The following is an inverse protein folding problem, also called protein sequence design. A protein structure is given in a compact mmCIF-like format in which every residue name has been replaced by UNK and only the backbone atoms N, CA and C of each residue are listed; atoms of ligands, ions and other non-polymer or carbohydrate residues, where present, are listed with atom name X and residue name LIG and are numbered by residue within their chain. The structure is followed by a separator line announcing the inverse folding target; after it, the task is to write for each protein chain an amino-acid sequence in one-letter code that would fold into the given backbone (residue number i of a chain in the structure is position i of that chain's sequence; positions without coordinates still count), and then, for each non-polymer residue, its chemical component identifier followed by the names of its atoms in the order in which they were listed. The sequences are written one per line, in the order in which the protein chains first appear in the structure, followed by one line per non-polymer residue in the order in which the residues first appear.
data_IF_027293898292
#
_entry.id   IF_027293898292
#
_cell.length_a   1.000
_cell.length_b   1.000
_cell.length_c   1.000
_cell.angle_alpha   90.00
_cell.angle_beta   90.00
_cell.angle_gamma   90.00
#
_symmetry.space_group_name_H-M   'P 1'
#
loop_
_entity.id
_entity.type
_entity.pdbx_description
1 polymer ?
#
# COMPACT_ATOMS: atom_id res chain seq x y z
N UNK A 1 -21.72 -13.54 -9.41
CA UNK A 1 -23.17 -13.43 -8.74
C UNK A 1 -24.50 -13.11 -9.46
N UNK A 2 -24.98 -11.83 -9.78
CA UNK A 2 -25.54 -11.52 -10.59
C UNK A 2 -26.46 -13.11 -11.51
N UNK A 3 -25.44 -13.38 -12.75
CA UNK A 3 -25.19 -14.84 -12.88
C UNK A 3 -26.40 -15.78 -12.32
N UNK A 4 -25.60 -15.88 -11.18
CA UNK A 4 -25.44 -17.44 -10.08
C UNK A 4 -27.00 -16.82 -9.64
N UNK A 5 -27.80 -15.68 -8.97
CA UNK A 5 -28.66 -15.35 -8.01
C UNK A 5 -29.61 -14.91 -8.33
N UNK A 6 -29.70 -14.63 -10.05
CA UNK A 6 -30.95 -13.84 -10.83
C UNK A 6 -30.93 -13.04 -9.97
N UNK A 7 -32.34 -11.36 -10.66
CA UNK A 7 -32.64 -9.93 -10.31
C UNK A 7 -33.46 -10.47 -9.34
N UNK A 8 -33.54 -11.05 -8.29
CA UNK A 8 -34.22 -11.46 -6.39
C UNK A 8 -33.64 -9.61 -5.98
N UNK A 9 -35.03 -9.24 -6.01
CA UNK A 9 -34.85 -7.79 -5.31
C UNK A 9 -34.24 -7.75 -3.71
N UNK A 10 -34.11 -8.92 -3.09
CA UNK A 10 -33.77 -8.86 -1.66
C UNK A 10 -31.69 -9.14 -2.08
N UNK A 11 -31.47 -9.69 -2.80
CA UNK A 11 -30.10 -9.99 -3.52
C UNK A 11 -29.43 -9.03 -3.96
N UNK A 12 -30.22 -7.67 -4.74
CA UNK A 12 -29.85 -6.83 -5.36
C UNK A 12 -29.54 -5.48 -4.16
N UNK A 13 -30.16 -5.80 -3.34
CA UNK A 13 -30.26 -4.62 -1.96
C UNK A 13 -28.82 -5.14 -0.97
N UNK A 14 -28.43 -6.11 -0.85
CA UNK A 14 -27.39 -6.94 -0.49
C UNK A 14 -26.26 -6.40 -1.14
N UNK A 15 -26.51 -6.53 -2.72
CA UNK A 15 -25.07 -6.53 -3.34
C UNK A 15 -24.73 -4.97 -3.11
N UNK A 16 -25.83 -4.01 -3.17
CA UNK A 16 -25.30 -2.41 -2.96
C UNK A 16 -24.66 -2.09 -2.29
N UNK A 17 -25.16 -2.90 -0.72
CA UNK A 17 -24.52 -2.49 0.36
C UNK A 17 -22.82 -2.99 0.46
N UNK A 18 -23.07 -4.32 -0.11
CA UNK A 18 -21.37 -4.69 -0.54
C UNK A 18 -20.94 -4.27 -1.08
N UNK A 19 -20.97 -3.79 -1.92
CA UNK A 19 -20.12 -3.09 -2.92
C UNK A 19 -20.15 -1.59 -2.91
N UNK A 20 -20.90 -0.89 -1.87
CA UNK A 20 -20.53 0.33 -0.88
C UNK A 20 -19.47 0.01 0.35
N UNK A 21 -19.19 -1.07 1.01
CA UNK A 21 -18.53 -1.21 1.66
C UNK A 21 -17.15 -1.90 1.42
N UNK A 22 -17.18 -2.57 -0.13
CA UNK A 22 -16.47 -2.98 -0.59
C UNK A 22 -15.44 -1.75 -1.33
N UNK A 23 -16.37 -0.80 -1.82
CA UNK A 23 -15.52 0.68 -2.58
C UNK A 23 -14.95 1.58 -1.43
N UNK A 24 -15.48 1.70 0.02
CA UNK A 24 -14.59 2.56 1.18
C UNK A 24 -13.62 1.89 1.58
N UNK A 25 -13.79 0.14 1.75
CA UNK A 25 -12.74 -0.75 2.09
C UNK A 25 -11.85 -0.52 1.36
N UNK A 26 -11.72 -0.56 -0.14
CA UNK A 26 -10.84 -0.24 -0.83
C UNK A 26 -10.40 0.93 -1.49
N UNK A 27 -10.98 1.98 -0.82
CA UNK A 27 -10.33 2.89 -1.28
C UNK A 27 -10.29 3.44 -2.79
N UNK A 28 -11.51 3.63 -3.17
CA UNK A 28 -11.68 3.43 -4.82
C UNK A 28 -11.23 4.62 -5.34
N UNK A 29 -10.43 5.25 -6.04
CA UNK A 29 -9.95 6.68 -6.76
C UNK A 29 -11.13 7.03 -7.62
N UNK A 30 -11.48 8.34 -7.11
CA UNK A 30 -12.57 9.15 -8.33
C UNK A 30 -12.24 10.09 -8.42
N UNK A 31 -11.98 10.40 -9.90
CA UNK A 31 -11.47 11.40 -10.53
C UNK A 31 -12.72 12.56 -10.41
N UNK A 32 -12.75 13.70 -9.40
CA UNK A 32 -14.14 15.06 -10.14
C UNK A 32 -13.60 15.46 -11.08
N UNK A 33 -14.92 16.21 -12.35
CA UNK A 33 -14.36 16.87 -12.98
C UNK A 33 -13.42 18.50 -12.41
N UNK A 34 -12.83 18.44 -13.65
CA UNK A 34 -11.95 19.84 -13.20
C UNK A 34 -10.79 19.55 -12.40
N UNK A 35 -10.74 18.76 -11.53
CA UNK A 35 -10.28 18.03 -10.17
C UNK A 35 -8.55 17.83 -10.72
N UNK A 36 -7.42 18.53 -10.20
CA UNK A 36 -5.99 17.71 -10.73
C UNK A 36 -5.91 15.96 -10.36
N UNK A 37 -6.62 16.22 -9.20
CA UNK A 37 -6.31 14.80 -8.60
C UNK A 37 -7.21 14.35 -8.33
N UNK A 38 -6.98 12.63 -8.02
CA UNK A 38 -8.38 12.19 -7.82
C UNK A 38 -8.41 12.30 -6.20
N UNK A 39 -9.83 11.93 -6.01
CA UNK A 39 -10.73 12.00 -4.55
C UNK A 39 -10.29 10.31 -4.24
N UNK A 40 -10.72 9.93 -3.13
CA UNK A 40 -11.37 8.44 -2.33
C UNK A 40 -12.09 8.54 -1.89
N UNK A 41 -12.98 7.00 -2.34
CA UNK A 41 -14.20 6.52 -1.53
C UNK A 41 -13.63 6.07 -0.35
N UNK A 42 -14.27 6.79 1.13
CA UNK A 42 -13.21 6.38 2.01
C UNK A 42 -14.34 5.98 3.08
N UNK A 43 -14.50 5.29 4.16
CA UNK A 43 -15.00 5.55 5.53
C UNK A 43 -15.22 6.98 5.95
N UNK A 44 -13.99 7.66 6.07
CA UNK A 44 -13.26 9.13 6.54
C UNK A 44 -14.29 10.16 5.62
N UNK A 45 -14.38 10.12 4.27
CA UNK A 45 -15.04 11.10 3.18
C UNK A 45 -16.83 10.63 3.77
N UNK A 46 -17.59 9.88 3.60
CA UNK A 46 -18.49 9.18 3.52
C UNK A 46 -19.17 10.22 4.77
N UNK A 47 -20.24 11.01 4.19
CA UNK A 47 -21.21 12.09 4.60
C UNK A 47 -22.49 11.58 5.07
N UNK A 48 -22.69 10.04 4.32
CA UNK A 48 -23.99 9.90 4.45
C UNK A 48 -25.03 9.71 3.23
N UNK A 49 -26.03 9.07 3.25
CA UNK A 49 -26.63 9.01 1.96
C UNK A 49 -26.06 9.05 0.24
N UNK A 50 -24.94 8.56 0.36
CA UNK A 50 -24.29 8.63 -0.89
C UNK A 50 -23.45 9.69 -1.34
N UNK A 51 -23.04 10.66 0.18
CA UNK A 51 -22.61 11.91 -0.40
C UNK A 51 -21.20 11.46 0.23
N UNK A 52 -20.31 12.06 -0.89
CA UNK A 52 -18.48 11.83 -0.22
C UNK A 52 -18.18 13.48 -0.08
N UNK A 53 -17.40 13.44 0.77
CA UNK A 53 -16.43 14.77 0.82
C UNK A 53 -15.15 14.06 -0.35
N UNK A 54 -14.80 15.45 -0.71
CA UNK A 54 -13.18 15.72 -1.08
C UNK A 54 -12.66 16.45 -1.07
N UNK A 55 -11.87 16.29 0.33
CA UNK A 55 -11.16 17.38 1.45
C UNK A 55 -10.15 18.20 0.29
N UNK A 56 -9.39 17.98 -0.79
CA UNK A 56 -8.72 18.91 -0.89
C UNK A 56 -9.44 20.26 -1.70
N UNK A 57 -10.36 19.82 -2.45
CA UNK A 57 -11.31 20.68 -3.44
C UNK A 57 -12.43 21.37 -2.43
N UNK A 58 -12.48 21.16 -1.02
CA UNK A 58 -13.87 21.14 -0.30
C UNK A 58 -14.98 21.41 -1.04
N UNK A 59 -15.33 19.75 -1.44
CA UNK A 59 -16.47 20.20 -2.32
C UNK A 59 -16.94 18.69 -1.74
N UNK A 60 -18.17 18.22 -1.97
CA UNK A 60 -19.15 17.30 -2.09
C UNK A 60 -19.60 16.88 -3.34
N UNK A 61 -19.34 15.48 -3.42
CA UNK A 61 -20.15 14.51 -4.73
C UNK A 61 -21.07 13.36 -4.28
N UNK A 62 -21.90 13.06 -5.45
CA UNK A 62 -22.41 11.88 -5.03
C UNK A 62 -22.19 10.88 -5.41
N UNK A 63 -21.75 9.74 -5.60
CA UNK A 63 -21.46 8.21 -5.12
C UNK A 63 -21.97 6.94 -5.57
N UNK A 64 -22.52 6.97 -7.36
CA UNK A 64 -23.04 5.43 -7.50
C UNK A 64 -22.47 4.31 -7.32
N UNK A 65 -22.06 3.67 -6.18
CA UNK A 65 -21.39 2.54 -5.71
C UNK A 65 -21.37 1.71 -6.87
N UNK A 66 -22.93 1.34 -7.97
CA UNK A 66 -22.72 0.08 -8.39
C UNK A 66 -22.13 0.64 -10.29
N UNK A 67 -22.23 1.69 -10.05
CA UNK A 67 -21.58 2.36 -11.57
C UNK A 67 -20.86 3.16 -11.47
N UNK A 68 -19.70 3.15 -10.19
CA UNK A 68 -18.61 3.62 -9.87
C UNK A 68 -18.34 5.17 -10.85
N UNK A 69 -19.80 5.93 -10.39
CA UNK A 69 -19.53 6.98 -11.31
C UNK A 69 -19.37 8.14 -10.03
N UNK A 70 -18.98 9.55 -10.07
CA UNK A 70 -19.35 10.54 -9.46
C UNK A 70 -20.08 11.48 -10.18
N UNK A 71 -21.43 12.40 -9.22
CA UNK A 71 -22.32 13.16 -9.59
C UNK A 71 -22.03 14.63 -8.52
N UNK A 72 -23.24 15.58 -9.10
CA UNK A 72 -23.77 16.10 -7.91
C UNK A 72 -22.35 17.05 -7.15
N UNK A 73 -21.20 17.82 -7.64
CA UNK A 73 -20.45 18.12 -7.38
C UNK A 73 -21.17 19.26 -7.03
N UNK A 74 -20.74 19.63 -5.51
CA UNK A 74 -20.81 21.11 -4.91
C UNK A 74 -19.87 21.53 -3.92
N UNK A 75 -19.50 22.84 -4.13
CA UNK A 75 -18.20 23.10 -3.12
C UNK A 75 -19.19 23.13 -1.86
N UNK A 76 -18.48 22.64 -0.79
CA UNK A 76 -18.87 22.98 0.66
C UNK A 76 -17.56 23.68 1.10
N UNK A 77 -18.26 25.03 2.02
CA UNK A 77 -17.20 25.39 2.92
C UNK A 77 -16.57 24.89 3.90
N UNK A 78 -15.25 25.18 4.43
CA UNK A 78 -14.93 24.68 5.44
C UNK A 78 -15.69 24.91 6.45
N UNK A 79 -15.94 23.64 7.37
CA UNK A 79 -17.25 24.21 8.30
C UNK A 79 -16.99 22.32 9.53
N UNK A 80 -16.88 22.61 10.85
CA UNK A 80 -16.18 22.08 11.73
C UNK A 80 -17.34 20.84 11.58
N UNK A 81 -18.45 20.84 11.19
CA UNK A 81 -19.76 19.65 11.00
C UNK A 81 -19.34 18.89 10.07
N UNK A 82 -19.30 19.31 8.33
CA UNK A 82 -19.24 18.56 7.44
C UNK A 82 -18.17 18.73 6.56
N UNK A 83 -17.21 20.26 6.31
CA UNK A 83 -16.29 20.45 5.57
C UNK A 83 -15.08 20.30 5.96
N UNK A 84 -14.79 19.38 7.41
CA UNK A 84 -13.55 19.76 8.21
C UNK A 84 -13.13 20.62 8.79
N UNK A 85 -12.11 20.28 10.32
CA UNK A 85 -12.08 21.10 11.20
C UNK A 85 -11.36 22.22 10.70
N UNK A 86 -11.67 23.08 11.10
CA UNK A 86 -10.93 24.57 10.41
C UNK A 86 -9.92 25.14 11.29
N UNK A 87 -9.18 24.33 12.45
CA UNK A 87 -8.10 24.19 13.23
C UNK A 87 -7.64 23.66 12.74
N UNK A 88 -7.75 22.75 12.09
CA UNK A 88 -6.88 21.28 11.63
C UNK A 88 -6.70 21.41 10.43
N UNK A 89 -7.11 22.31 9.83
CA UNK A 89 -7.08 22.60 7.81
C UNK A 89 -5.65 22.88 7.69
N UNK A 90 -5.01 24.02 8.42
CA UNK A 90 -3.74 24.17 8.17
C UNK A 90 -2.97 23.35 8.09
N UNK A 91 -2.84 22.19 9.00
CA UNK A 91 -2.07 20.77 9.26
C UNK A 91 -2.55 20.06 8.17
N UNK A 92 -3.92 19.10 8.23
CA UNK A 92 -4.46 18.54 6.73
C UNK A 92 -3.74 18.87 5.55
N UNK A 93 -4.00 20.39 5.39
CA UNK A 93 -3.54 20.95 4.07
C UNK A 93 -2.01 20.62 3.80
N UNK A 94 -1.00 21.28 4.77
CA UNK A 94 0.07 20.52 4.57
C UNK A 94 0.66 19.53 4.34
N UNK A 95 0.12 18.56 5.34
CA UNK A 95 -0.12 16.92 5.39
C UNK A 95 -0.16 16.51 3.58
N UNK A 96 -0.86 16.85 3.26
CA UNK A 96 -1.37 16.27 2.09
C UNK A 96 -0.88 17.27 0.60
N UNK A 97 -0.59 18.26 0.64
CA UNK A 97 0.26 18.48 -0.35
C UNK A 97 1.82 18.16 -0.35
N UNK A 98 2.32 17.38 1.13
CA UNK A 98 3.08 16.60 1.21
C UNK A 98 3.84 15.44 0.72
N UNK A 99 2.45 14.75 1.36
CA UNK A 99 2.05 12.97 1.06
C UNK A 99 1.71 13.06 -0.39
N UNK A 100 1.34 13.71 -1.57
CA UNK A 100 0.58 14.07 -2.47
C UNK A 100 2.89 13.64 -3.45
N UNK A 101 3.36 14.97 -3.28
CA UNK A 101 4.94 14.48 -3.95
C UNK A 101 5.35 13.19 -3.45
N UNK A 102 4.90 12.76 -2.44
CA UNK A 102 6.14 11.45 -1.96
C UNK A 102 5.19 10.73 -2.87
N UNK A 103 3.96 10.56 -3.13
CA UNK A 103 2.82 9.41 -3.48
C UNK A 103 3.37 9.26 -4.84
N UNK A 104 3.32 10.68 -5.06
CA UNK A 104 3.66 10.68 -7.11
C UNK A 104 5.21 9.88 -7.81
N UNK A 105 5.85 9.92 -6.82
CA UNK A 105 7.30 10.27 -6.47
C UNK A 105 7.63 8.67 -6.73
N UNK A 106 6.96 7.96 -5.87
CA UNK A 106 6.81 6.53 -5.77
C UNK A 106 5.65 5.22 -6.10
N UNK A 107 5.05 5.67 -6.54
CA UNK A 107 3.40 5.75 -7.00
C UNK A 107 2.50 6.27 -7.95
N UNK A 108 3.22 6.05 -8.82
CA UNK A 108 2.92 7.20 -10.25
C UNK A 108 1.21 7.16 -10.62
N UNK A 109 0.65 5.92 -9.96
CA UNK A 109 -0.97 5.93 -10.59
C UNK A 109 -1.49 5.75 -8.74
N UNK A 110 -1.09 6.56 -8.15
CA UNK A 110 -1.04 6.79 -6.60
C UNK A 110 -2.10 7.88 -6.47
N UNK A 111 -3.07 7.79 -5.72
CA UNK A 111 -4.16 8.53 -5.17
C UNK A 111 -4.22 9.09 -3.82
N UNK A 112 -4.47 10.33 -3.40
CA UNK A 112 -4.62 10.50 -1.77
C UNK A 112 -5.63 11.12 -1.51
N UNK A 113 -6.09 10.83 0.17
CA UNK A 113 -7.18 11.81 0.10
C UNK A 113 -6.44 12.02 2.07
N UNK A 114 -6.51 13.07 2.46
CA UNK A 114 -6.20 13.31 3.74
C UNK A 114 -7.61 14.26 4.63
N UNK A 115 -8.06 13.74 5.66
CA UNK A 115 -8.94 14.27 5.81
C UNK A 115 -8.51 14.73 7.16
N UNK A 116 -9.53 15.71 8.00
CA UNK A 116 -10.00 16.34 9.22
C UNK A 116 -11.17 16.18 10.07
N UNK A 117 -11.57 15.05 10.56
CA UNK A 117 -13.35 14.54 10.87
C UNK A 117 -13.69 15.33 11.99
N UNK A 118 -14.63 16.29 12.00
CA UNK A 118 -14.88 17.10 12.77
C UNK A 118 -15.89 16.54 14.09
N UNK A 119 -15.35 15.59 14.47
CA UNK A 119 -15.96 14.85 15.58
C UNK A 119 -16.25 15.51 16.76
N UNK A 120 -17.35 15.75 17.13
CA UNK A 120 -17.34 16.63 18.79
C UNK A 120 -17.15 15.71 19.77
N UNK A 121 -16.89 14.83 19.62
CA UNK A 121 -16.92 13.55 21.20
C UNK A 121 -15.63 12.82 21.12
N UNK A 122 -14.86 13.10 20.24
CA UNK A 122 -13.32 12.10 20.08
C UNK A 122 -12.11 13.27 19.74
N UNK A 123 -11.03 12.80 20.27
CA UNK A 123 -10.21 13.57 20.01
C UNK A 123 -9.35 14.24 18.39
N UNK A 124 -9.20 15.32 18.22
CA UNK A 124 -9.04 15.86 16.90
C UNK A 124 -7.93 15.08 16.07
N UNK A 125 -8.24 14.90 15.37
CA UNK A 125 -6.94 14.08 14.57
C UNK A 125 -7.39 14.19 12.98
N UNK A 126 -6.31 13.57 12.41
CA UNK A 126 -6.10 13.87 10.57
C UNK A 126 -5.99 12.35 10.08
N UNK A 127 -6.65 12.04 8.82
CA UNK A 127 -6.38 10.94 8.66
C UNK A 127 -5.86 11.14 7.08
N UNK A 128 -4.94 10.38 6.85
CA UNK A 128 -4.24 10.51 5.43
C UNK A 128 -4.63 9.24 4.74
N UNK A 129 -5.14 8.48 3.59
CA UNK A 129 -5.61 7.82 2.74
C UNK A 129 -4.03 7.37 1.77
N UNK A 130 -3.57 7.19 1.50
CA UNK A 130 -2.91 6.33 0.61
C UNK A 130 -3.00 5.14 -0.44
N UNK A 131 -3.49 5.25 -1.88
CA UNK A 131 -3.90 3.96 -2.36
C UNK A 131 -2.89 3.88 -3.94
N UNK A 132 -2.52 2.88 -4.21
CA UNK A 132 -2.06 2.58 -5.45
C UNK A 132 -2.64 1.36 -5.92
N UNK A 133 -2.24 1.29 -7.21
CA UNK A 133 -2.77 -0.08 -8.17
C UNK A 133 -2.59 -0.21 -9.07
N UNK A 134 -2.44 -1.66 -9.57
CA UNK A 134 -2.08 -2.02 -10.95
C UNK A 134 -2.48 -3.20 -11.51
N UNK A 135 -2.94 -3.27 -12.95
CA UNK A 135 -3.19 -3.82 -13.47
C UNK A 135 -2.34 -4.63 -14.63
N UNK A 136 -1.56 -5.25 -14.84
CA UNK A 136 -1.24 -6.07 -15.58
C UNK A 136 -1.64 -7.88 -16.44
N UNK A 137 -1.58 -7.95 -17.28
CA UNK A 137 -2.34 -9.40 -17.90
C UNK A 137 -2.28 -10.48 -16.81
N UNK A 138 -3.26 -11.21 -16.74
CA UNK A 138 -3.34 -12.08 -15.63
C UNK A 138 -3.07 -11.60 -13.92
N UNK A 139 -2.81 -10.46 -14.03
CA UNK A 139 -2.18 -10.05 -12.40
C UNK A 139 -3.05 -9.01 -11.82
N UNK A 140 -3.27 -8.75 -10.58
CA UNK A 140 -3.62 -7.27 -10.18
C UNK A 140 -2.71 -7.13 -8.71
N UNK A 141 -2.58 -5.88 -8.23
CA UNK A 141 -2.53 -5.47 -6.98
C UNK A 141 -2.57 -3.93 -6.88
N UNK A 142 -2.68 -3.74 -5.36
CA UNK A 142 -3.70 -3.27 -4.59
C UNK A 142 -2.41 -2.84 -3.26
N UNK A 143 -2.11 -1.24 -3.47
CA UNK A 143 -1.30 -0.99 -1.79
C UNK A 143 -2.71 0.04 -1.46
N UNK A 144 -2.56 -0.39 -0.11
CA UNK A 144 -3.10 0.97 0.87
C UNK A 144 -2.35 1.06 2.08
N UNK A 145 -2.23 2.38 2.37
CA UNK A 145 -2.15 2.57 3.23
C UNK A 145 -2.79 3.69 4.40
N UNK A 146 -2.99 3.55 5.51
CA UNK A 146 -3.96 4.37 6.44
C UNK A 146 -3.28 4.67 7.41
N UNK A 147 -2.94 6.02 7.81
CA UNK A 147 -2.17 7.10 8.86
C UNK A 147 -3.54 7.79 9.45
N UNK A 148 -3.29 7.65 10.72
CA UNK A 148 -4.29 8.24 11.80
C UNK A 148 -3.23 9.01 12.27
N UNK A 149 -3.75 10.13 12.34
CA UNK A 149 -2.60 11.40 13.25
C UNK A 149 -3.78 12.01 14.58
N UNK A 150 -3.16 11.88 15.81
CA UNK A 150 -3.65 12.57 16.75
C UNK A 150 -3.22 14.22 16.78
N UNK A 151 -3.82 14.74 17.00
CA UNK A 151 -3.73 16.08 17.10
C UNK A 151 -3.46 16.54 18.47
N UNK A 152 -2.28 17.30 19.08
CA UNK A 152 -2.48 17.85 20.81
C UNK A 152 -3.21 18.66 20.97
N UNK A 153 -3.82 19.05 21.96
CA UNK A 153 -4.96 20.55 22.12
C UNK A 153 -3.56 21.59 21.83
N UNK A 154 -2.17 21.33 21.81
CA UNK A 154 -1.89 22.72 21.17
C UNK A 154 -0.68 22.24 20.59
N UNK A 155 -1.14 22.38 18.74
CA UNK A 155 -0.29 21.73 18.11
C UNK A 155 1.02 22.30 17.67
N UNK A 156 0.94 23.53 18.14
CA UNK A 156 2.53 24.77 17.85
C UNK A 156 3.31 23.99 18.89
N UNK A 157 4.43 23.40 18.71
CA UNK A 157 5.90 22.40 19.26
C UNK A 157 4.55 21.35 20.14
N UNK A 158 3.90 20.81 20.04
CA UNK A 158 3.20 19.90 20.50
C UNK A 158 3.51 18.57 19.65
N UNK A 159 3.40 17.71 20.26
CA UNK A 159 4.02 16.07 20.04
C UNK A 159 2.11 15.33 19.04
N UNK A 160 3.01 14.60 18.16
CA UNK A 160 1.61 14.47 17.04
C UNK A 160 1.96 12.83 17.51
N UNK A 161 0.71 11.73 17.84
CA UNK A 161 0.53 10.23 17.64
C UNK A 161 0.30 9.89 16.23
N UNK A 162 1.19 9.11 15.89
CA UNK A 162 0.68 8.85 14.20
C UNK A 162 0.93 7.27 14.74
N UNK A 163 -0.56 6.39 14.06
CA UNK A 163 -0.59 5.15 14.18
C UNK A 163 -0.97 4.61 12.50
N UNK A 164 -0.55 3.65 11.95
CA UNK A 164 -0.29 3.31 10.63
C UNK A 164 -0.66 1.76 10.36
N UNK A 165 -1.78 2.40 9.06
CA UNK A 165 -1.97 0.27 8.81
C UNK A 165 -1.80 0.45 7.25
N UNK A 166 -0.30 -0.42 7.34
CA UNK A 166 -0.49 -0.93 5.24
C UNK A 166 -1.17 -2.16 5.57
N UNK A 167 -1.67 -2.12 3.85
CA UNK A 167 -1.85 -3.10 3.20
C UNK A 167 -1.53 -3.54 1.67
N UNK A 168 -1.32 -4.74 1.56
CA UNK A 168 -0.93 -4.71 0.19
C UNK A 168 -1.93 -6.43 -0.01
N UNK A 169 -2.16 -6.16 -1.41
CA UNK A 169 -2.88 -7.66 -1.97
C UNK A 169 -2.93 -7.40 -3.42
N UNK A 170 -2.66 -8.91 -3.58
CA UNK A 170 -2.11 -9.21 -5.23
C UNK A 170 -2.92 -10.11 -5.73
N UNK A 171 -3.17 -10.37 -6.60
CA UNK A 171 -3.70 -11.75 -7.26
C UNK A 171 -3.05 -12.27 -8.71
N UNK A 172 -2.73 -13.25 -8.45
CA UNK A 172 -2.11 -13.93 -10.06
C UNK A 172 -2.93 -14.81 -10.15
N UNK A 173 -3.90 -15.00 -11.57
CA UNK A 173 -4.40 -15.57 -12.06
C UNK A 173 -4.37 -16.33 -13.73
N UNK A 174 -3.32 -16.50 -13.51
CA UNK A 174 -2.20 -16.93 -15.22
C UNK A 174 -1.76 -18.73 -14.68
N UNK A 175 -2.91 -19.38 -14.91
CA UNK A 175 -2.55 -21.33 -15.12
C UNK A 175 -2.92 -21.32 -13.41
N UNK A 176 -3.97 -20.46 -12.94
CA UNK A 176 -4.08 -20.63 -11.31
C UNK A 176 -4.80 -19.76 -10.41
N UNK A 177 -4.94 -19.44 -9.32
CA UNK A 177 -5.57 -18.40 -8.98
C UNK A 177 -4.36 -18.74 -7.15
N UNK A 178 -3.33 -17.69 -7.07
CA UNK A 178 -2.37 -16.93 -6.12
C UNK A 178 -2.95 -15.72 -5.52
N UNK A 179 -3.05 -15.20 -4.04
CA UNK A 179 -3.26 -14.64 -3.74
C UNK A 179 -2.41 -13.97 -2.39
N UNK A 180 -1.81 -12.59 -2.77
CA UNK A 180 -0.78 -12.33 -1.19
C UNK A 180 -1.66 -11.48 -0.61
N UNK A 181 -1.97 -11.49 0.39
CA UNK A 181 -3.03 -10.40 1.06
C UNK A 181 -1.74 -10.27 2.65
N UNK A 182 -1.54 -9.32 2.90
CA UNK A 182 -0.17 -8.62 3.89
C UNK A 182 -0.51 -7.17 4.45
N UNK A 183 -0.53 -7.46 5.20
CA UNK A 183 -0.48 -6.03 6.17
C UNK A 183 0.58 -6.10 7.50
N UNK A 184 0.52 -4.62 7.54
CA UNK A 184 1.94 -3.89 9.08
C UNK A 184 0.79 -2.78 9.40
N UNK A 185 1.12 -2.71 10.81
CA UNK A 185 1.20 -1.43 11.74
C UNK A 185 1.70 -0.93 11.92
N UNK A 186 1.84 0.57 12.12
CA UNK A 186 3.36 0.89 12.50
C UNK A 186 2.95 2.37 13.49
N UNK A 187 3.62 2.56 14.14
CA UNK A 187 3.38 3.56 15.28
C UNK A 187 4.55 4.77 15.63
N UNK A 188 4.78 5.58 15.96
CA UNK A 188 5.44 6.72 15.65
C UNK A 188 5.00 8.27 16.31
N UNK A 189 5.81 8.68 16.51
CA UNK A 189 5.32 10.67 17.03
C UNK A 189 5.90 11.59 16.09
N UNK A 190 5.77 12.73 15.90
CA UNK A 190 6.33 13.72 15.15
C UNK A 190 5.92 14.86 16.23
N UNK A 191 7.04 15.99 16.42
CA UNK A 191 7.05 17.20 17.23
C UNK A 191 7.68 17.99 16.15
N UNK A 192 6.76 19.31 15.95
CA UNK A 192 7.14 19.99 14.83
C UNK A 192 6.42 21.41 15.30
N UNK A 193 7.43 22.37 14.74
CA UNK A 193 6.69 24.17 15.63
C UNK A 193 5.73 24.60 14.15
N UNK A 194 5.11 24.07 13.46
CA UNK A 194 4.48 24.37 12.88
C UNK A 194 4.08 23.15 11.48
N UNK A 195 3.00 23.65 10.67
CA UNK A 195 2.54 22.48 10.08
C UNK A 195 3.22 22.28 8.66
N UNK A 196 4.19 22.75 8.26
CA UNK A 196 4.53 22.34 7.25
C UNK A 196 5.91 21.33 7.98
N UNK A 197 6.92 22.06 8.83
CA UNK A 197 7.86 20.75 9.14
C UNK A 197 7.31 19.64 9.77
N UNK A 198 5.72 19.51 10.53
CA UNK A 198 4.44 18.42 10.28
C UNK A 198 4.80 17.89 9.21
N UNK A 199 4.21 18.27 8.69
CA UNK A 199 4.30 17.52 6.55
C UNK A 199 5.26 16.63 6.44
N UNK A 200 6.64 17.49 6.33
CA UNK A 200 7.71 16.80 6.30
C UNK A 200 8.22 15.94 6.93
N UNK A 201 8.25 15.89 8.24
CA UNK A 201 8.70 14.76 9.08
C UNK A 201 7.60 13.71 9.34
N UNK A 202 6.79 13.94 8.99
CA UNK A 202 5.32 13.10 8.92
C UNK A 202 5.43 12.06 8.09
N UNK A 203 5.86 12.68 6.64
CA UNK A 203 6.03 11.83 5.36
C UNK A 203 7.48 11.48 5.51
N UNK A 204 8.38 11.78 5.82
CA UNK A 204 9.55 10.91 6.01
C UNK A 204 9.63 10.11 6.51
N UNK A 205 9.18 9.94 8.30
CA UNK A 205 8.49 8.46 8.99
C UNK A 205 7.74 7.35 7.98
N UNK A 206 6.99 8.22 7.35
CA UNK A 206 5.98 7.32 6.15
C UNK A 206 6.82 6.32 5.26
N UNK A 207 7.50 7.39 4.75
CA UNK A 207 8.15 6.72 3.99
C UNK A 207 8.97 5.70 4.61
N UNK A 208 9.84 5.56 5.33
CA UNK A 208 10.81 4.99 6.47
C UNK A 208 10.20 3.36 6.61
N UNK A 209 8.87 4.18 6.92
CA UNK A 209 7.74 2.60 7.78
C UNK A 209 7.34 1.89 6.77
N UNK A 210 7.18 2.12 4.70
CA UNK A 210 6.61 1.74 3.38
C UNK A 210 7.79 1.08 3.28
N UNK A 211 9.44 1.84 2.70
CA UNK A 211 10.18 1.13 2.64
C UNK A 211 11.22 -0.39 3.81
N UNK A 212 10.16 -0.07 4.80
CA UNK A 212 10.69 -0.83 5.96
C UNK A 212 9.81 -2.46 5.82
N UNK A 213 8.60 -2.10 5.10
CA UNK A 213 7.83 -2.90 5.18
C UNK A 213 8.19 -3.66 3.67
N UNK A 214 8.73 -3.07 2.81
CA UNK A 214 8.67 -3.15 1.33
C UNK A 214 10.15 -3.96 1.34
N UNK A 215 10.84 -3.86 2.30
CA UNK A 215 12.04 -5.14 2.20
C UNK A 215 12.01 -6.46 2.30
N UNK A 216 11.59 -6.67 3.41
CA UNK A 216 10.85 -8.45 3.78
C UNK A 216 10.16 -8.96 2.67
N UNK A 217 8.87 -7.86 2.57
CA UNK A 217 8.42 -9.02 1.14
C UNK A 217 8.82 -9.05 0.11
N UNK A 218 10.08 -8.15 -0.60
CA UNK A 218 10.96 -8.66 -1.54
C UNK A 218 12.28 -9.77 -1.49
N UNK A 219 12.39 -9.45 0.16
CA UNK A 219 13.46 -11.37 0.71
C UNK A 219 12.61 -12.31 0.93
N UNK A 220 11.19 -12.10 1.41
CA UNK A 220 10.74 -13.63 1.63
C UNK A 220 10.07 -14.65 0.32
N UNK A 221 9.83 -13.55 -0.84
CA UNK A 221 10.03 -14.27 -2.01
C UNK A 221 10.57 -14.29 -2.82
N UNK A 222 12.15 -13.94 -2.50
CA UNK A 222 13.77 -14.39 -2.33
C UNK A 222 14.22 -15.21 -1.45
N UNK A 223 14.35 -16.38 -1.13
CA UNK A 223 14.57 -17.18 -0.23
C UNK A 223 15.98 -18.30 -0.96
N UNK A 224 16.70 -18.14 -1.11
CA UNK A 224 17.55 -19.38 -0.79
C UNK A 224 17.23 -20.31 0.16
N UNK A 225 16.46 -21.63 -0.17
CA UNK A 225 16.09 -22.41 0.47
C UNK A 225 15.37 -22.22 1.69
N UNK A 226 14.45 -21.72 2.43
CA UNK A 226 14.23 -21.64 3.66
C UNK A 226 13.68 -23.01 4.51
N UNK A 227 13.92 -23.34 5.41
CA UNK A 227 13.32 -24.74 6.10
C UNK A 227 12.05 -24.68 6.35
N UNK A 228 11.17 -23.91 6.02
CA UNK A 228 9.28 -24.33 5.87
C UNK A 228 9.05 -24.85 4.41
N UNK A 229 9.87 -24.85 3.63
CA UNK A 229 9.65 -25.63 2.28
C UNK A 229 10.61 -26.41 2.14
N UNK A 230 10.90 -27.57 3.31
CA UNK A 230 11.42 -29.01 3.04
C UNK A 230 10.46 -29.92 3.29
N UNK A 231 9.43 -30.05 2.25
CA UNK A 231 8.20 -30.69 2.29
C UNK A 231 8.28 -31.33 0.50
N UNK A 232 8.60 -32.82 0.20
CA UNK A 232 8.65 -32.51 -1.11
C UNK A 232 9.35 -32.23 -2.44
N UNK A 233 10.39 -32.73 -2.36
CA UNK A 233 11.84 -32.48 -3.48
C UNK A 233 11.72 -33.45 -4.33
N UNK A 234 10.87 -32.48 -5.71
CA UNK A 234 10.31 -33.51 -6.62
C UNK A 234 9.51 -32.77 -7.52
N UNK A 235 9.89 -31.70 -8.49
CA UNK A 235 8.82 -31.51 -9.15
C UNK A 235 7.96 -29.80 -8.46
N UNK A 236 8.75 -29.02 -7.85
CA UNK A 236 8.37 -27.74 -7.57
C UNK A 236 9.70 -26.74 -7.84
N UNK A 237 9.90 -26.48 -9.43
CA UNK A 237 10.24 -25.75 -10.25
C UNK A 237 9.34 -24.43 -10.26
N UNK A 238 8.39 -24.68 -10.12
CA UNK A 238 7.05 -23.62 -10.80
C UNK A 238 6.67 -22.24 -9.84
N UNK A 239 7.04 -21.37 -11.03
CA UNK A 239 5.95 -20.17 -10.72
C UNK A 239 5.21 -19.57 -9.80
N UNK A 240 6.21 -19.20 -8.42
CA UNK A 240 5.50 -18.13 -7.34
C UNK A 240 7.29 -16.89 -7.37
N UNK A 241 8.19 -16.97 -7.68
CA UNK A 241 9.08 -15.99 -7.21
C UNK A 241 9.43 -15.42 -8.25
N UNK A 242 9.00 -15.59 -9.35
CA UNK A 242 9.75 -14.67 -10.57
C UNK A 242 8.51 -13.61 -11.09
N UNK A 243 7.59 -13.59 -10.65
CA UNK A 243 5.88 -13.00 -11.22
C UNK A 243 5.92 -11.58 -9.83
N UNK A 244 6.59 -12.19 -8.46
CA UNK A 244 6.41 -11.48 -7.52
C UNK A 244 7.64 -10.27 -7.84
N UNK A 245 8.92 -10.85 -7.87
CA UNK A 245 10.01 -9.86 -8.54
C UNK A 245 9.57 -8.89 -9.86
N UNK A 246 8.85 -9.29 -10.54
CA UNK A 246 8.28 -8.56 -11.64
C UNK A 246 6.99 -7.48 -11.07
N UNK A 247 6.42 -7.68 -9.84
CA UNK A 247 5.23 -7.02 -9.69
C UNK A 247 6.02 -5.94 -8.73
N UNK A 248 7.35 -6.14 -7.64
CA UNK A 248 8.10 -5.28 -7.25
C UNK A 248 9.20 -4.62 -8.66
N UNK A 249 9.30 -4.66 -9.17
CA UNK A 249 10.18 -3.84 -10.32
C UNK A 249 8.56 -3.00 -10.77
N UNK A 250 7.46 -4.05 -11.14
CA UNK A 250 6.54 -2.80 -11.39
C UNK A 250 6.33 -1.87 -11.20
N UNK A 251 6.41 -1.51 -9.61
CA UNK A 251 5.75 -1.07 -8.53
C UNK A 251 6.69 0.30 -8.55
N UNK A 252 8.25 -0.31 -9.03
CA UNK A 252 9.55 0.25 -9.06
C UNK A 252 9.62 1.19 -10.26
N UNK A 253 9.31 0.30 -11.77
CA UNK A 253 9.48 1.12 -12.94
C UNK A 253 8.58 2.15 -13.47
N UNK A 254 7.55 2.36 -13.04
CA UNK A 254 6.43 3.30 -12.74
C UNK A 254 7.42 5.06 -12.70
N UNK A 255 8.04 4.90 -12.09
CA UNK A 255 9.00 6.32 -11.91
C UNK A 255 10.43 6.03 -12.81
N UNK A 256 10.30 6.89 -13.84
CA UNK A 256 11.37 7.24 -14.97
C UNK A 256 12.35 6.59 -15.54
N UNK A 257 11.95 6.35 -16.86
CA UNK A 257 12.32 5.86 -17.73
C UNK A 257 14.09 7.08 -17.89
N UNK A 258 15.35 6.92 -17.20
CA UNK A 258 16.49 6.89 -18.28
C UNK A 258 17.58 7.03 -16.81
N UNK A 259 18.47 6.32 -17.91
CA UNK A 259 19.84 5.85 -17.00
C UNK A 259 19.93 4.61 -16.50
N UNK A 260 19.39 3.32 -17.08
CA UNK A 260 20.41 2.40 -17.09
C UNK A 260 20.74 1.48 -18.25
N UNK A 261 20.96 2.17 -19.53
CA UNK A 261 21.36 1.74 -20.73
C UNK A 261 22.67 1.43 -20.83
N UNK A 262 23.27 0.69 -21.33
CA UNK A 262 24.12 0.01 -21.60
C UNK A 262 25.51 -0.53 -20.89
N UNK A 263 25.60 -1.81 -19.86
CA UNK A 263 26.82 -2.12 -19.68
C UNK A 263 26.64 -4.11 -19.56
N UNK A 264 26.69 -4.96 -20.44
CA UNK A 264 26.92 -6.35 -20.17
C UNK A 264 26.12 -7.12 -20.65
N UNK A 265 26.10 -7.90 -21.92
CA UNK A 265 25.90 -8.87 -22.35
C UNK A 265 25.68 -9.24 -23.64
N UNK A 266 26.68 -9.25 -24.59
CA UNK A 266 26.38 -9.75 -26.14
C UNK A 266 27.44 -10.90 -25.70
N UNK A 267 26.65 -12.46 -25.46
CA UNK A 267 27.44 -13.37 -25.34
C UNK A 267 27.63 -13.42 -26.88
N UNK A 268 28.67 -13.27 -27.55
CA UNK A 268 28.88 -13.83 -28.52
C UNK A 268 30.19 -15.30 -28.47
N UNK A 269 29.08 -16.26 -29.04
CA UNK A 269 30.19 -17.50 -29.02
C UNK A 269 31.21 -17.59 -30.42
N UNK A 270 32.08 -17.93 -29.22
CA UNK A 270 33.27 -18.20 -30.04
C UNK A 270 34.15 -19.50 -29.74
N UNK A 271 34.75 -20.45 -30.26
CA UNK A 271 35.26 -21.76 -29.22
C UNK A 271 36.94 -21.10 -29.89
N UNK A 272 37.83 -21.66 -29.21
CA UNK A 272 39.16 -22.26 -29.20
C UNK A 272 40.20 -21.17 -28.24
N UNK A 273 40.93 -21.95 -27.94
CA UNK A 273 42.55 -22.37 -28.33
C UNK A 273 43.12 -21.20 -26.76
N UNK A 274 43.90 -21.34 -26.07
CA UNK A 274 45.32 -21.10 -25.31
C UNK A 274 45.62 -20.05 -24.70
N UNK A 275 46.12 -20.28 -23.01
CA UNK A 275 46.86 -19.50 -22.09
C UNK A 275 47.53 -18.57 -22.21
N UNK A 276 48.51 -18.07 -21.84
CA UNK A 276 48.59 -18.53 -20.05
C UNK A 276 48.88 -16.84 -19.16
N UNK A 277 48.91 -17.10 -17.68
CA UNK A 277 49.80 -16.14 -16.53
C UNK A 277 49.38 -14.79 -16.53
N UNK A 278 49.05 -13.92 -15.45
CA UNK A 278 50.09 -14.04 -14.33
C UNK A 278 49.61 -13.72 -12.97
N UNK A 279 50.23 -13.69 -11.87
CA UNK A 279 49.88 -13.62 -10.79
C UNK A 279 49.73 -12.11 -9.96
N UNK A 280 49.17 -11.72 -8.81
CA UNK A 280 49.17 -10.70 -7.40
C UNK A 280 48.51 -11.27 -6.32
N UNK A 281 49.20 -11.17 -5.30
CA UNK A 281 49.42 -11.57 -3.78
C UNK A 281 48.39 -10.90 -2.70
N UNK A 282 47.72 -11.65 -1.96
CA UNK A 282 47.55 -11.85 -0.42
C UNK A 282 47.77 -10.05 0.09
N UNK A 283 47.54 -9.14 1.10
CA UNK A 283 46.55 -9.72 2.05
C UNK A 283 46.21 -8.03 2.45
N UNK A 284 44.61 -7.67 3.14
CA UNK A 284 44.01 -6.90 3.95
C UNK A 284 42.12 -6.78 3.90
N UNK A 285 41.91 -7.02 4.53
CA UNK A 285 40.50 -7.27 4.59
C UNK A 285 39.27 -8.28 5.40
N UNK A 286 39.95 -9.05 5.92
CA UNK A 286 39.33 -10.40 7.03
C UNK A 286 39.05 -9.64 8.26
N UNK A 287 39.55 -8.20 8.80
CA UNK A 287 39.38 -8.55 10.43
C UNK A 287 38.25 -7.31 10.63
N UNK A 288 37.70 -6.88 9.35
CA UNK A 288 36.54 -5.47 9.67
C UNK A 288 35.36 -6.32 9.51
N UNK A 289 35.33 -7.39 8.63
CA UNK A 289 33.97 -7.60 8.23
C UNK A 289 33.13 -8.72 10.02
N UNK A 290 34.22 -9.37 10.46
CA UNK A 290 34.06 -10.47 11.52
C UNK A 290 33.36 -9.80 13.02
N UNK A 291 33.24 -8.11 13.28
CA UNK A 291 32.79 -7.24 14.48
C UNK A 291 31.23 -6.66 13.90
N UNK A 292 30.92 -6.94 12.61
CA UNK A 292 29.84 -5.88 12.22
C UNK A 292 28.97 -7.49 12.61
N UNK A 293 29.32 -8.53 12.46
CA UNK A 293 28.12 -9.78 12.48
C UNK A 293 28.07 -10.00 14.03
N UNK A 294 28.52 -9.85 14.68
CA UNK A 294 28.76 -10.42 16.04
C UNK A 294 27.81 -8.84 16.89
N UNK A 295 27.62 -8.17 16.80
CA UNK A 295 26.69 -7.21 17.18
C UNK A 295 25.45 -7.45 16.62
N UNK A 296 24.80 -8.15 15.27
CA UNK A 296 23.56 -8.05 14.73
C UNK A 296 23.18 -9.48 15.48
N UNK A 297 24.04 -10.11 16.00
CA UNK A 297 22.92 -11.53 16.42
C UNK A 297 22.89 -11.58 17.74
N UNK A 298 23.12 -10.34 18.72
CA UNK A 298 22.58 -10.28 19.83
C UNK A 298 21.81 -9.43 20.11
N UNK A 299 20.64 -9.17 18.91
CA UNK A 299 19.38 -8.07 19.48
C UNK A 299 18.01 -9.41 19.58
N UNK A 300 17.53 -10.34 20.60
CA UNK A 300 16.73 -10.68 20.79
C UNK A 300 15.30 -9.37 20.31
N UNK A 301 14.44 -10.29 19.10
CA UNK A 301 13.18 -9.65 18.67
C UNK A 301 12.42 -10.15 19.35
N UNK A 302 11.43 -9.31 20.41
CA UNK A 302 10.01 -9.98 21.22
C UNK A 302 9.18 -10.11 20.50
N UNK A 303 8.53 -11.61 20.45
CA UNK A 303 7.90 -12.31 20.08
C UNK A 303 6.21 -11.58 19.79
N UNK A 304 5.92 -10.71 18.93
CA UNK A 304 4.90 -10.26 18.88
C UNK A 304 3.95 -10.22 16.72
N UNK A 305 4.53 -11.00 16.28
CA UNK A 305 4.43 -10.87 14.98
C UNK A 305 4.02 -11.86 14.21
N UNK A 306 2.26 -12.03 13.62
CA UNK A 306 1.81 -12.93 13.09
C UNK A 306 2.63 -12.69 11.61
N UNK A 307 2.44 -14.12 10.77
CA UNK A 307 3.52 -14.76 9.85
C UNK A 307 2.05 -14.40 8.63
N UNK A 308 2.41 -13.73 7.32
CA UNK A 308 1.53 -14.03 6.35
C UNK A 308 0.63 -15.03 6.22
N UNK A 309 -0.63 -14.80 5.98
CA UNK A 309 -1.34 -15.79 5.23
C UNK A 309 -0.97 -16.52 3.65
N UNK A 310 -0.70 -17.51 3.08
CA UNK A 310 -0.66 -17.61 1.95
C UNK A 310 -1.90 -18.51 1.57
N UNK A 311 -3.10 -18.29 0.55
CA UNK A 311 -3.91 -19.17 0.96
C UNK A 311 -3.37 -20.12 -1.04
N UNK A 312 -3.43 -21.19 -0.76
CA UNK A 312 -3.08 -21.83 -2.35
C UNK A 312 -4.77 -22.45 -2.79
N UNK A 313 -5.32 -21.92 -3.50
CA UNK A 313 -6.53 -22.83 -3.76
C UNK A 313 -6.41 -24.06 -4.82
N UNK A 314 -6.24 -25.36 -4.76
CA UNK A 314 -6.23 -26.06 -6.04
C UNK A 314 -7.49 -26.45 -6.11
N UNK A 315 -8.16 -26.20 -7.90
CA UNK A 315 -9.51 -26.73 -8.42
C UNK A 315 -9.26 -28.24 -8.02
N UNK A 316 -9.93 -28.95 -6.72
CA UNK A 316 -10.93 -29.88 -6.87
C UNK A 316 -12.59 -29.40 -6.39
N UNK A 317 -13.20 -29.98 -7.97
CA UNK A 317 -14.95 -29.79 -8.03
C UNK A 317 -14.69 -30.85 -7.20
N UNK A 318 -15.77 -30.85 -5.51
CA UNK A 318 -16.07 -31.52 -5.24
C UNK A 318 -17.32 -30.36 -4.24
N UNK A 319 -18.42 -30.43 -4.43
CA UNK A 319 -19.90 -30.29 -3.90
C UNK A 319 -19.62 -30.68 -2.26
N UNK A 320 -19.35 -30.40 -0.98
CA UNK A 320 -19.44 -31.18 0.30
C UNK A 320 -20.38 -29.95 0.95
N UNK A 321 -21.81 -30.47 1.12
CA UNK A 321 -22.85 -29.41 2.06
C UNK A 321 -22.56 -29.62 3.32
N UNK A 322 -23.02 -28.80 4.15
CA UNK A 322 -23.44 -28.90 5.81
C UNK A 322 -22.19 -28.72 7.05
N UNK A 323 -22.27 -28.65 7.60
CA UNK A 323 -23.94 -28.24 8.91
C UNK A 323 -23.15 -27.31 10.00
N UNK A 324 -24.29 -26.49 10.20
CA UNK A 324 -24.24 -25.78 11.87
C UNK A 324 -23.84 -26.96 12.89
N UNK A 325 -22.62 -25.78 13.90
CA UNK A 325 -22.79 -25.60 15.29
C UNK A 325 -21.84 -24.57 15.42
#
# INVERSE_FOLDING_TARGET
VRVISGDHPTTQKKLAAATAQYNRDQMIPVKLPNAEYSSLITAHGDLGNGQFLCPRSHSTFHYDHLKQTASDVRCLDPNDADGGDTTAEPWRHALEVAITEYTLEHFPSGSVAVYAPAVTNEDRRLVACIVSQFRKHQSTGRWRSEWTIKIPDEPIGGTFSVHGVIKVQTHLYEEGNVQLISSKEVDFSVTAPNAKAFATECVRHIKNAEIAYQLPLGRFVLPPHHPHFRATEGELECIGAPLLLRMLVALSDSGNHEHLTRRGLMAKQKESHVGPSWKANSTDGTQTFCNILHSILSCRIPSTSRFPTLRIGHRNNTLIGMRNT
#
